data_IF_320046548686
#
_entry.id   IF_320046548686
#
_cell.length_a   1.000
_cell.length_b   1.000
_cell.length_c   1.000
_cell.angle_alpha   90.00
_cell.angle_beta   90.00
_cell.angle_gamma   90.00
#
_symmetry.space_group_name_H-M   'P 1'
#
loop_
_entity.id
_entity.type
_entity.pdbx_description
1 polymer ?
#
# COMPACT_ATOMS: atom_id res chain seq x y z
N UNK A 1 11.06 1.42 -6.81
CA UNK A 1 9.58 1.54 -7.32
C UNK A 1 8.58 1.85 -6.09
N UNK A 2 8.86 0.88 -4.57
CA UNK A 2 7.75 1.55 -3.73
C UNK A 2 8.00 2.57 -2.68
N UNK A 3 8.98 3.47 -2.88
CA UNK A 3 9.20 4.60 -2.70
C UNK A 3 8.19 5.39 -3.72
N UNK A 4 8.06 5.51 -4.74
CA UNK A 4 7.39 6.58 -5.86
C UNK A 4 6.12 5.99 -5.15
N UNK A 5 5.40 4.64 -4.94
CA UNK A 5 3.45 4.03 -4.78
C UNK A 5 3.41 5.67 -3.83
N UNK A 6 4.74 5.35 -2.27
CA UNK A 6 4.31 5.53 -0.87
C UNK A 6 4.42 6.74 -1.32
N UNK A 7 4.77 7.78 -1.92
CA UNK A 7 5.00 9.48 -2.29
C UNK A 7 3.86 9.59 -2.95
N UNK A 8 3.45 8.97 -3.81
CA UNK A 8 1.94 9.06 -4.73
C UNK A 8 0.92 8.87 -3.43
N UNK A 9 0.86 7.97 -2.75
CA UNK A 9 -0.32 8.01 -1.88
C UNK A 9 -0.13 9.15 -0.69
N UNK A 10 1.21 9.44 -0.15
CA UNK A 10 1.03 10.14 1.09
C UNK A 10 0.60 11.75 0.39
N UNK A 11 1.19 11.92 -0.95
CA UNK A 11 0.86 13.33 -1.51
C UNK A 11 -0.72 13.40 -1.69
N UNK A 12 -1.42 12.21 -2.53
CA UNK A 12 -2.93 12.35 -2.50
C UNK A 12 -3.49 12.37 -1.23
N UNK A 13 -3.29 11.87 -0.20
CA UNK A 13 -3.95 11.75 1.21
C UNK A 13 -3.75 13.09 1.53
N UNK A 14 -2.59 13.86 1.76
CA UNK A 14 -2.63 15.22 1.96
C UNK A 14 -3.22 16.48 1.16
N UNK A 15 -3.07 16.43 -0.05
CA UNK A 15 -3.96 16.84 -1.00
C UNK A 15 -5.53 16.92 -0.78
N UNK A 16 -5.69 15.93 -0.80
CA UNK A 16 -7.38 15.48 -0.33
C UNK A 16 -7.87 16.00 0.48
N UNK A 17 -7.13 15.97 1.69
CA UNK A 17 -7.63 16.12 3.30
C UNK A 17 -7.47 17.86 3.97
N UNK A 18 -6.21 18.31 3.01
CA UNK A 18 -5.32 19.73 3.57
C UNK A 18 -5.57 20.66 3.49
N UNK A 19 -6.00 20.38 1.92
CA UNK A 19 -6.56 21.78 0.48
C UNK A 19 -8.08 21.40 0.41
N UNK A 20 -8.41 23.22 1.06
CA UNK A 20 -9.68 23.67 1.30
C UNK A 20 -9.57 24.66 0.04
N UNK A 21 -8.58 24.71 -0.54
CA UNK A 21 -8.80 25.54 -1.88
C UNK A 21 -8.26 25.09 -3.67
N UNK A 22 -9.73 24.84 -4.30
CA UNK A 22 -9.20 24.15 -5.36
C UNK A 22 -8.71 24.82 -6.01
N UNK A 23 -8.69 26.15 -6.16
CA UNK A 23 -7.42 27.31 -6.83
C UNK A 23 -6.13 26.59 -6.85
N UNK A 24 -5.40 26.33 -5.89
CA UNK A 24 -4.25 26.05 -5.26
C UNK A 24 -4.39 24.64 -6.21
N UNK A 25 -4.90 23.96 -6.19
CA UNK A 25 -4.96 22.44 -6.87
C UNK A 25 -4.57 22.44 -7.91
N UNK A 26 -5.26 23.33 -8.55
CA UNK A 26 -4.68 23.83 -10.10
C UNK A 26 -3.71 24.25 -10.66
N UNK A 27 -3.24 24.90 -9.61
CA UNK A 27 -1.89 25.45 -9.72
C UNK A 27 -0.89 24.65 -9.24
N UNK A 28 -0.76 23.66 -9.08
CA UNK A 28 -0.05 22.48 -8.43
C UNK A 28 -0.19 21.41 -9.57
N UNK A 29 -1.08 21.07 -10.23
CA UNK A 29 -1.53 20.44 -11.73
C UNK A 29 -0.88 21.15 -12.45
N UNK A 30 -0.05 22.58 -12.66
CA UNK A 30 0.69 23.12 -13.82
C UNK A 30 2.11 22.72 -13.19
N UNK A 31 2.39 22.84 -12.24
CA UNK A 31 4.01 22.39 -12.03
C UNK A 31 4.22 20.68 -12.67
N UNK A 32 5.31 20.47 -13.69
CA UNK A 32 5.60 19.44 -14.51
C UNK A 32 6.48 18.58 -13.49
N UNK A 33 6.98 19.11 -12.55
CA UNK A 33 7.91 18.30 -11.34
C UNK A 33 7.06 17.51 -10.55
N UNK A 34 5.68 17.89 -10.23
CA UNK A 34 5.07 17.06 -9.44
C UNK A 34 3.95 16.12 -10.22
N UNK A 35 4.02 16.55 -11.64
CA UNK A 35 2.86 15.60 -12.63
C UNK A 35 3.52 13.99 -12.41
N UNK A 36 4.06 13.68 -12.27
CA UNK A 36 4.51 11.92 -11.84
C UNK A 36 3.89 11.38 -10.74
N UNK A 37 3.84 12.59 -9.50
CA UNK A 37 3.12 12.14 -8.70
C UNK A 37 2.01 12.49 -8.46
N UNK A 38 1.22 13.50 -9.30
CA UNK A 38 -0.06 13.68 -9.06
C UNK A 38 -0.85 12.58 -10.06
N UNK A 39 -0.36 11.72 -11.16
CA UNK A 39 -0.29 10.67 -12.19
C UNK A 39 0.10 9.59 -11.10
N UNK A 40 -0.26 8.83 -10.09
CA UNK A 40 0.54 8.32 -9.69
C UNK A 40 0.17 6.67 -10.46
N UNK A 41 -0.84 6.59 -10.80
CA UNK A 41 -1.43 5.12 -11.58
C UNK A 41 -0.09 4.06 -11.96
N UNK A 42 0.66 4.67 -13.11
CA UNK A 42 1.67 3.56 -13.82
C UNK A 42 2.51 3.36 -12.80
N UNK A 43 2.44 3.72 -11.24
CA UNK A 43 3.47 3.38 -10.23
C UNK A 43 3.00 1.85 -9.89
N UNK A 44 2.39 1.37 -9.87
CA UNK A 44 1.44 0.11 -9.33
C UNK A 44 1.61 -0.64 -10.30
N UNK A 45 1.08 -0.30 -11.66
CA UNK A 45 1.68 -1.62 -12.70
C UNK A 45 2.91 -1.59 -12.83
N UNK A 46 3.60 -0.74 -12.92
CA UNK A 46 5.37 -0.79 -13.04
C UNK A 46 6.02 -1.52 -11.55
N UNK A 47 5.14 -1.38 -10.85
CA UNK A 47 6.27 -2.26 -9.91
C UNK A 47 5.79 -4.23 -9.39
N UNK A 48 4.00 -4.01 -10.07
CA UNK A 48 3.40 -5.44 -10.67
C UNK A 48 3.97 -6.04 -11.59
N UNK A 49 4.69 -5.75 -12.49
CA UNK A 49 5.07 -5.91 -13.69
C UNK A 49 7.02 -6.45 -13.24
N UNK A 50 7.30 -5.16 -12.76
CA UNK A 50 8.87 -5.35 -12.29
C UNK A 50 8.94 -6.78 -11.35
N UNK A 51 8.02 -6.99 -10.20
CA UNK A 51 7.87 -7.68 -9.31
C UNK A 51 7.55 -9.31 -9.98
N UNK A 52 6.77 -9.04 -10.42
CA UNK A 52 5.99 -10.58 -11.17
C UNK A 52 7.50 -11.30 -12.53
N UNK A 53 7.88 -10.61 -13.37
CA UNK A 53 9.42 -10.66 -14.03
C UNK A 53 9.94 -11.50 -12.78
N UNK A 54 10.59 -10.67 -11.73
CA UNK A 54 11.70 -11.21 -10.95
C UNK A 54 10.89 -12.27 -10.18
N UNK A 55 9.86 -12.91 -9.62
CA UNK A 55 9.44 -13.60 -9.56
C UNK A 55 10.04 -15.03 -10.39
N UNK A 56 9.09 -14.95 -11.64
CA UNK A 56 9.43 -15.76 -12.24
C UNK A 56 10.87 -16.07 -12.75
N UNK A 57 11.60 -15.28 -12.73
CA UNK A 57 13.18 -15.77 -13.57
C UNK A 57 13.58 -16.04 -11.91
N UNK A 58 13.36 -16.15 -10.74
CA UNK A 58 14.16 -17.02 -9.57
C UNK A 58 13.17 -18.19 -9.54
N UNK A 59 12.07 -18.15 -9.79
CA UNK A 59 10.93 -19.61 -10.10
C UNK A 59 11.70 -20.82 -11.00
N UNK A 60 12.22 -20.46 -12.47
CA UNK A 60 12.77 -20.71 -13.51
C UNK A 60 13.91 -21.35 -12.92
N UNK A 61 15.34 -20.36 -12.14
CA UNK A 61 16.29 -20.61 -11.84
C UNK A 61 15.76 -22.18 -10.84
N UNK A 62 14.99 -21.95 -9.79
CA UNK A 62 14.38 -23.01 -8.34
C UNK A 62 14.61 -24.23 -9.73
N UNK A 63 13.30 -24.37 -10.19
CA UNK A 63 12.79 -25.47 -11.32
C UNK A 63 14.38 -26.24 -12.19
N UNK A 64 15.06 -25.23 -12.43
CA UNK A 64 16.27 -25.98 -13.10
C UNK A 64 17.27 -26.52 -11.96
N UNK A 65 17.27 -26.18 -10.68
CA UNK A 65 18.28 -26.71 -10.06
C UNK A 65 17.51 -28.35 -9.08
N UNK A 66 16.05 -27.63 -9.10
CA UNK A 66 15.23 -28.97 -8.32
C UNK A 66 14.55 -30.24 -9.64
N UNK A 67 14.76 -29.92 -10.50
CA UNK A 67 14.57 -30.76 -11.65
C UNK A 67 13.07 -31.03 -12.35
N UNK A 68 12.84 -30.02 -12.62
CA UNK A 68 11.26 -29.93 -12.33
C UNK A 68 10.52 -30.09 -11.12
N UNK A 69 10.92 -30.04 -10.40
CA UNK A 69 10.03 -30.21 -8.83
C UNK A 69 9.75 -28.80 -8.56
N UNK A 70 9.03 -28.38 -7.88
CA UNK A 70 7.83 -27.30 -7.48
C UNK A 70 6.96 -27.32 -6.89
N UNK A 71 6.69 -27.45 -5.82
CA UNK A 71 5.36 -27.13 -5.17
C UNK A 71 5.02 -25.54 -4.62
N UNK A 72 3.90 -25.55 -5.30
CA UNK A 72 2.95 -24.07 -5.80
C UNK A 72 2.45 -23.87 -4.44
N UNK A 73 1.92 -24.97 -3.35
CA UNK A 73 1.36 -24.42 -2.54
C UNK A 73 2.16 -24.04 -1.26
N UNK A 74 3.31 -24.91 -1.38
CA UNK A 74 4.37 -24.14 -0.44
C UNK A 74 4.81 -23.04 -0.79
N UNK A 75 5.15 -22.49 -1.99
CA UNK A 75 5.68 -21.27 -1.90
C UNK A 75 4.34 -19.80 -2.25
N UNK A 76 2.82 -20.60 -2.26
CA UNK A 76 2.10 -19.07 -1.40
C UNK A 76 1.98 -19.12 -0.49
N UNK A 77 1.89 -20.67 0.66
CA UNK A 77 2.18 -21.10 2.19
C UNK A 77 3.32 -19.79 2.69
N UNK A 78 4.33 -19.73 2.12
CA UNK A 78 5.37 -19.11 2.72
C UNK A 78 5.09 -17.62 2.03
N UNK A 79 5.01 -17.02 0.98
CA UNK A 79 4.31 -15.84 0.76
C UNK A 79 3.55 -15.05 1.19
N UNK A 80 2.77 -15.81 2.10
CA UNK A 80 1.44 -15.27 2.66
C UNK A 80 1.83 -15.19 4.36
N UNK A 81 2.42 -15.80 5.18
CA UNK A 81 2.92 -16.29 6.47
C UNK A 81 4.13 -15.13 6.45
N UNK A 82 4.64 -14.83 5.52
CA UNK A 82 6.13 -13.69 5.55
C UNK A 82 5.26 -12.29 5.57
N UNK A 83 3.91 -11.83 4.56
CA UNK A 83 3.28 -10.38 4.61
C UNK A 83 2.14 -10.23 5.86
N UNK A 84 1.50 -11.51 6.23
CA UNK A 84 0.70 -11.72 7.41
C UNK A 84 1.37 -10.55 8.86
N UNK A 85 2.21 -11.30 9.16
CA UNK A 85 2.33 -10.65 10.43
C UNK A 85 2.87 -9.17 10.53
N UNK A 86 3.59 -8.52 9.27
CA UNK A 86 3.40 -6.86 9.30
C UNK A 86 2.81 -6.39 9.31
N UNK A 87 1.52 -7.29 8.62
CA UNK A 87 0.06 -6.72 8.07
C UNK A 87 -1.11 -6.61 9.47
N UNK A 88 -0.70 -7.55 10.05
CA UNK A 88 -1.55 -7.69 11.21
C UNK A 88 -1.04 -6.62 12.53
N UNK A 89 -0.13 -6.62 12.60
CA UNK A 89 0.54 -5.56 13.23
C UNK A 89 0.25 -4.28 13.33
N UNK A 90 0.39 -3.83 11.55
CA UNK A 90 -0.23 -2.44 11.24
C UNK A 90 -1.35 -2.39 11.80
N UNK A 91 -2.43 -3.03 11.46
CA UNK A 91 -3.93 -2.96 11.36
C UNK A 91 -4.09 -2.84 13.05
N UNK A 92 -3.26 -3.62 14.01
CA UNK A 92 -3.63 -3.61 15.66
C UNK A 92 -3.22 -2.15 15.77
N UNK A 93 -2.33 -1.62 15.42
CA UNK A 93 -1.63 -0.15 15.43
C UNK A 93 -2.45 0.38 15.21
N UNK A 94 -3.59 0.23 13.89
CA UNK A 94 -4.17 1.70 13.29
C UNK A 94 -5.46 1.39 14.18
N UNK A 95 -6.13 0.64 14.57
CA UNK A 95 -7.45 -0.17 15.03
C UNK A 95 -7.22 0.33 16.46
N UNK A 96 -5.83 0.71 17.38
CA UNK A 96 -6.04 0.90 18.56
C UNK A 96 -5.23 2.00 19.27
N UNK A 97 -3.75 2.34 18.69
CA UNK A 97 -3.52 3.49 19.05
C UNK A 97 -3.37 4.47 18.35
N UNK A 98 -3.78 4.46 16.79
CA UNK A 98 -3.87 6.08 15.80
C UNK A 98 -5.02 6.88 16.58
N UNK A 99 -5.93 6.09 16.77
CA UNK A 99 -7.01 7.52 17.80
C UNK A 99 -6.32 8.45 18.35
N UNK A 100 -5.68 8.01 19.78
CA UNK A 100 -5.09 8.49 20.63
C UNK A 100 -3.62 9.13 20.41
N UNK A 101 -3.62 9.43 18.91
CA UNK A 101 -1.88 9.71 18.35
C UNK A 101 -2.30 11.33 18.69
N UNK A 102 -3.21 12.38 18.31
CA UNK A 102 -3.87 13.43 18.26
C UNK A 102 -4.98 14.02 18.35
N UNK A 103 -4.92 14.72 18.23
CA UNK A 103 -6.56 15.48 18.54
C UNK A 103 -6.41 16.92 16.86
N UNK A 104 -7.87 17.04 16.58
CA UNK A 104 -8.13 18.08 15.58
C UNK A 104 -9.60 17.99 14.98
N UNK A 105 -10.15 19.29 14.05
CA UNK A 105 -11.51 19.19 13.63
C UNK A 105 -11.02 17.57 12.30
N UNK A 106 -10.17 17.75 11.84
CA UNK A 106 -9.77 16.35 10.73
C UNK A 106 -9.57 14.65 11.44
N UNK A 107 -9.45 14.98 12.94
CA UNK A 107 -9.55 13.90 13.49
C UNK A 107 -10.33 12.69 13.87
N UNK A 108 -11.78 13.28 13.64
CA UNK A 108 -12.79 12.54 13.33
C UNK A 108 -12.95 11.78 11.79
N UNK A 109 -11.94 12.01 11.07
CA UNK A 109 -11.71 10.93 9.98
C UNK A 109 -11.07 9.67 10.69
N UNK A 110 -10.27 10.23 11.02
CA UNK A 110 -8.93 8.87 11.67
C UNK A 110 -9.86 8.20 12.49
N UNK A 111 -10.80 8.77 13.40
CA UNK A 111 -11.29 7.78 14.75
C UNK A 111 -12.67 7.39 13.71
N UNK A 112 -13.04 7.63 12.82
CA UNK A 112 -14.22 6.96 11.66
C UNK A 112 -13.35 5.52 11.18
N UNK A 113 -12.09 5.82 10.46
CA UNK A 113 -11.07 4.66 9.87
C UNK A 113 -11.05 3.71 11.06
N UNK A 114 -10.28 4.22 12.52
CA UNK A 114 -10.02 3.51 13.14
C UNK A 114 -11.74 2.37 13.40
N UNK A 115 -12.54 2.71 13.82
CA UNK A 115 -13.96 2.31 14.20
C UNK A 115 -14.41 1.26 12.91
N UNK A 116 -13.64 1.78 11.67
CA UNK A 116 -13.92 0.41 10.81
C UNK A 116 -12.83 -0.49 10.51
N UNK A 117 -11.33 -0.40 10.80
CA UNK A 117 -10.77 -0.84 10.80
C UNK A 117 -11.44 -2.05 11.94
N UNK A 118 -11.89 -1.61 13.25
CA UNK A 118 -11.80 -2.59 14.54
C UNK A 118 -13.18 -3.17 14.38
N UNK A 119 -14.37 -3.13 13.25
CA UNK A 119 -15.16 -3.68 13.02
C UNK A 119 -14.90 -4.91 12.39
N UNK A 120 -14.14 -4.60 10.81
CA UNK A 120 -13.89 -5.54 9.64
C UNK A 120 -12.55 -5.44 9.72
N UNK A 121 -11.60 -5.90 10.84
CA UNK A 121 -10.58 -6.49 11.05
C UNK A 121 -10.21 -7.37 10.46
N UNK A 122 -10.97 -8.50 10.89
CA UNK A 122 -10.85 -10.39 9.81
C UNK A 122 -11.07 -10.37 8.57
N UNK A 123 -11.81 -9.44 7.97
CA UNK A 123 -12.05 -8.71 6.64
C UNK A 123 -10.72 -8.45 5.69
N UNK A 124 -10.27 -7.73 6.75
CA UNK A 124 -8.39 -7.00 5.57
C UNK A 124 -8.02 -8.60 5.93
N UNK A 125 -7.54 -9.48 6.67
CA UNK A 125 -7.00 -10.50 6.49
C UNK A 125 -7.25 -11.45 5.28
N UNK A 126 -8.50 -11.51 4.28
CA UNK A 126 -8.90 -11.88 3.02
C UNK A 126 -8.51 -11.54 1.94
N UNK A 127 -7.26 -10.03 1.72
CA UNK A 127 -6.77 -9.53 0.74
C UNK A 127 -6.64 -10.58 -0.43
#
# INVERSE_FOLDING_TARGET
TMAWILLCHTYVLGTSQLVWNKVDLKNLYKDWTLYPILNGYPSVDTFFTLSGVLVSLNLLRELDKKNGRFNYLLFVVHRYLRLTPVYAILLGLLATLLPYTGSGPMWTAIEQLSERCHRYWWQNFLY
#
